data_IF_143847132944
#
_entry.id   IF_143847132944
#
_cell.length_a   1.000
_cell.length_b   1.000
_cell.length_c   1.000
_cell.angle_alpha   90.00
_cell.angle_beta   90.00
_cell.angle_gamma   90.00
#
_symmetry.space_group_name_H-M   'P 1'
#
loop_
_entity.id
_entity.type
_entity.pdbx_description
1 polymer ?
#
# COMPACT_ATOMS: atom_id res chain seq x y z
N UNK A 1 -24.62 0.67 -28.29
CA UNK A 1 -23.54 1.17 -27.73
C UNK A 1 -22.31 0.58 -28.35
N UNK A 2 -21.61 1.40 -29.76
CA UNK A 2 -20.48 0.71 -30.83
C UNK A 2 -19.55 1.12 -29.44
N UNK A 3 -18.56 0.41 -28.50
CA UNK A 3 -17.62 0.82 -28.05
C UNK A 3 -16.44 0.95 -29.09
N UNK A 4 -16.26 2.38 -29.03
CA UNK A 4 -14.37 2.51 -30.12
C UNK A 4 -13.40 1.79 -29.48
N UNK A 5 -12.41 1.18 -29.97
CA UNK A 5 -11.11 0.58 -29.88
C UNK A 5 -10.50 2.05 -29.47
N UNK A 6 -9.76 1.99 -28.07
CA UNK A 6 -8.91 3.39 -27.94
C UNK A 6 -7.92 2.93 -29.09
N UNK A 7 -7.54 4.28 -29.26
CA UNK A 7 -6.53 4.54 -30.46
C UNK A 7 -5.17 4.50 -29.52
N UNK A 8 -4.27 3.78 -30.73
CA UNK A 8 -2.93 3.28 -30.33
C UNK A 8 -2.47 4.22 -29.57
N UNK A 9 -2.43 5.67 -29.60
CA UNK A 9 -1.49 6.57 -28.75
C UNK A 9 -2.08 6.30 -27.67
N UNK A 10 -3.54 6.19 -27.18
CA UNK A 10 -3.74 6.10 -26.05
C UNK A 10 -3.54 4.88 -25.56
N UNK A 11 -3.55 3.67 -25.98
CA UNK A 11 -2.86 2.31 -25.45
C UNK A 11 -1.26 2.61 -25.08
N UNK A 12 -0.40 2.89 -26.28
CA UNK A 12 0.79 3.21 -25.92
C UNK A 12 1.06 4.74 -24.99
N UNK A 13 0.25 5.47 -24.59
CA UNK A 13 0.27 6.42 -22.94
C UNK A 13 -0.28 5.62 -22.52
N UNK A 14 -1.32 4.93 -22.16
CA UNK A 14 -1.70 3.72 -21.01
C UNK A 14 -1.08 2.86 -20.37
N UNK A 15 -0.18 2.08 -21.45
CA UNK A 15 0.47 0.62 -21.17
C UNK A 15 1.85 1.18 -20.98
N UNK A 16 2.65 1.68 -21.72
CA UNK A 16 3.52 2.67 -22.06
C UNK A 16 4.26 3.55 -20.66
N UNK A 17 3.42 4.28 -20.27
CA UNK A 17 3.71 5.51 -19.69
C UNK A 17 3.32 4.81 -17.98
N UNK A 18 1.92 4.03 -17.95
CA UNK A 18 1.64 3.43 -17.03
C UNK A 18 3.45 2.14 -16.06
N UNK A 19 3.71 1.21 -17.71
CA UNK A 19 4.93 0.72 -17.26
C UNK A 19 6.04 1.17 -17.28
N UNK A 20 6.47 1.54 -18.43
CA UNK A 20 7.97 2.57 -18.26
C UNK A 20 7.92 4.13 -17.83
N UNK A 21 6.48 4.67 -18.05
CA UNK A 21 7.01 6.27 -17.32
C UNK A 21 7.49 6.60 -16.15
N UNK A 22 7.16 6.39 -15.08
CA UNK A 22 7.43 5.92 -14.10
C UNK A 22 8.94 5.88 -13.87
N UNK A 23 9.27 4.43 -14.56
CA UNK A 23 10.67 4.27 -14.70
C UNK A 23 11.89 5.06 -15.57
N UNK A 24 11.39 5.42 -16.93
CA UNK A 24 11.95 6.34 -17.53
C UNK A 24 12.48 7.81 -17.12
N UNK A 25 11.05 8.12 -16.29
CA UNK A 25 11.35 9.54 -15.39
C UNK A 25 12.39 9.46 -14.56
N UNK A 26 12.05 8.48 -13.33
CA UNK A 26 13.54 8.24 -12.67
C UNK A 26 14.60 8.23 -12.73
N UNK A 27 14.88 7.40 -14.26
CA UNK A 27 16.54 7.34 -14.45
C UNK A 27 16.57 9.23 -16.01
N UNK A 28 15.81 9.73 -15.75
CA UNK A 28 15.96 11.19 -16.67
C UNK A 28 15.75 11.32 -18.03
N UNK A 29 15.19 9.98 -18.69
CA UNK A 29 14.74 10.14 -19.69
C UNK A 29 13.19 11.28 -20.03
N UNK A 30 12.88 11.42 -19.62
CA UNK A 30 11.80 12.70 -19.71
C UNK A 30 11.95 13.51 -18.74
N UNK A 31 11.78 14.71 -18.79
CA UNK A 31 11.27 15.94 -18.39
C UNK A 31 9.75 15.60 -17.40
N UNK A 32 10.14 15.74 -15.83
CA UNK A 32 9.22 16.27 -14.90
C UNK A 32 7.56 17.16 -15.32
N UNK A 33 6.69 15.86 -14.98
CA UNK A 33 5.39 16.02 -15.52
C UNK A 33 4.76 17.46 -14.62
N UNK A 34 4.14 18.39 -15.36
CA UNK A 34 3.46 19.44 -15.03
C UNK A 34 2.53 19.48 -13.60
N UNK A 35 2.31 18.15 -13.60
CA UNK A 35 0.81 18.05 -12.21
C UNK A 35 1.57 16.11 -11.61
N UNK A 36 2.19 16.28 -11.36
CA UNK A 36 2.70 15.09 -10.37
C UNK A 36 3.05 15.40 -9.02
N UNK A 37 2.48 14.88 -7.92
CA UNK A 37 2.24 15.25 -6.78
C UNK A 37 1.44 16.67 -6.12
N UNK A 38 2.03 16.71 -4.83
CA UNK A 38 1.41 17.86 -4.12
C UNK A 38 2.39 18.47 -2.94
N UNK A 39 2.59 18.83 -2.27
CA UNK A 39 3.56 19.88 -1.38
C UNK A 39 3.94 18.66 -0.19
N UNK A 40 2.95 17.19 -0.35
CA UNK A 40 3.08 16.61 0.97
C UNK A 40 3.80 15.44 0.13
N UNK A 41 3.31 15.35 -0.88
CA UNK A 41 3.95 14.16 -2.09
C UNK A 41 4.63 14.33 -3.10
N UNK A 42 5.78 15.57 -3.41
CA UNK A 42 6.37 15.69 -4.41
C UNK A 42 7.06 15.27 -5.55
N UNK A 43 6.66 15.76 -6.77
CA UNK A 43 7.14 14.75 -8.19
C UNK A 43 8.72 14.45 -7.65
N UNK A 44 9.61 14.63 -6.87
CA UNK A 44 11.15 14.45 -6.56
C UNK A 44 11.08 12.64 -5.64
N UNK A 45 9.76 13.31 -4.65
CA UNK A 45 9.58 12.21 -3.41
C UNK A 45 9.15 11.04 -4.32
N UNK A 46 8.22 11.43 -4.86
CA UNK A 46 7.72 9.77 -5.86
C UNK A 46 8.72 9.46 -6.86
N UNK A 47 9.18 10.40 -7.77
CA UNK A 47 10.48 9.92 -8.52
C UNK A 47 11.27 8.96 -8.15
N UNK A 48 12.31 9.42 -6.13
CA UNK A 48 12.80 8.62 -5.88
C UNK A 48 12.32 7.67 -4.85
N UNK A 49 11.34 7.62 -4.32
CA UNK A 49 10.25 6.42 -3.80
C UNK A 49 10.66 5.18 -4.72
N UNK A 50 9.67 5.53 -6.17
CA UNK A 50 10.31 4.82 -7.57
C UNK A 50 11.43 4.03 -7.65
N UNK A 51 12.83 4.89 -7.69
CA UNK A 51 14.13 4.25 -8.35
C UNK A 51 14.04 3.64 -7.12
N UNK A 52 14.29 3.69 -5.40
CA UNK A 52 14.88 3.04 -4.45
C UNK A 52 13.71 1.75 -4.18
N UNK A 53 12.48 1.85 -5.17
CA UNK A 53 11.83 0.16 -5.05
C UNK A 53 12.75 -0.56 -5.75
N UNK A 54 12.77 0.17 -6.81
CA UNK A 54 13.26 -0.58 -8.06
C UNK A 54 14.83 -0.95 -8.19
N UNK A 55 15.28 -0.62 -7.25
CA UNK A 55 16.94 -0.54 -7.73
C UNK A 55 17.25 -1.02 -6.30
N UNK A 56 17.41 -0.93 -5.08
CA UNK A 56 17.23 -0.62 -3.49
C UNK A 56 18.74 0.31 -3.58
N UNK A 57 18.40 1.21 -4.46
CA UNK A 57 19.62 2.21 -4.09
C UNK A 57 19.38 4.00 -3.53
N UNK A 58 20.12 4.72 -3.37
CA UNK A 58 19.48 6.18 -3.37
C UNK A 58 20.03 7.05 -4.19
N UNK A 59 18.45 7.86 -4.64
CA UNK A 59 18.62 8.49 -6.06
C UNK A 59 19.93 9.31 -5.98
N UNK A 60 21.05 9.60 -7.14
CA UNK A 60 21.41 10.87 -6.89
C UNK A 60 20.88 12.07 -7.31
N UNK A 61 20.82 13.49 -6.05
CA UNK A 61 20.45 14.55 -6.82
C UNK A 61 18.78 14.70 -6.82
N UNK A 62 18.34 13.89 -6.39
CA UNK A 62 16.54 13.84 -6.30
C UNK A 62 16.64 14.03 -4.35
N UNK A 63 15.56 14.83 -4.29
CA UNK A 63 15.17 14.73 -2.79
C UNK A 63 14.08 13.53 -2.38
N UNK A 64 14.51 12.58 -1.17
CA UNK A 64 14.02 10.99 -1.24
C UNK A 64 13.55 11.22 0.03
N UNK A 65 13.81 12.43 1.13
CA UNK A 65 13.54 12.43 2.07
C UNK A 65 12.11 13.19 3.02
N UNK A 66 11.94 14.56 2.41
CA UNK A 66 10.89 14.94 3.21
C UNK A 66 10.14 16.01 1.59
N UNK A 67 9.13 16.27 2.64
CA UNK A 67 7.90 16.66 1.56
C UNK A 67 8.50 18.32 1.23
N UNK A 68 7.10 19.02 0.94
CA UNK A 68 7.53 20.23 1.01
C UNK A 68 6.29 21.15 1.56
N UNK A 69 5.86 20.30 2.31
CA UNK A 69 4.54 20.96 3.42
C UNK A 69 4.30 21.80 4.57
N UNK A 70 5.91 21.88 4.83
CA UNK A 70 6.04 22.16 6.52
C UNK A 70 5.15 21.77 7.95
N UNK A 71 4.89 20.58 7.48
CA UNK A 71 3.75 19.65 8.29
C UNK A 71 4.20 18.27 8.51
N UNK A 72 3.19 17.77 9.62
CA UNK A 72 3.50 16.56 9.74
C UNK A 72 5.03 15.76 10.10
N UNK A 73 5.17 14.62 9.90
CA UNK A 73 7.05 14.17 10.15
C UNK A 73 7.91 14.78 9.23
N UNK A 74 8.06 15.56 8.48
CA UNK A 74 8.65 16.58 7.87
C UNK A 74 9.28 17.21 8.90
N UNK A 75 8.33 17.75 9.98
CA UNK A 75 8.99 18.39 10.87
C UNK A 75 10.62 17.93 11.65
N UNK A 76 9.88 16.35 12.00
CA UNK A 76 10.77 15.47 13.04
C UNK A 76 11.97 15.08 12.54
N UNK A 77 12.94 15.59 13.50
CA UNK A 77 14.54 14.81 13.04
C UNK A 77 15.13 13.93 13.76
N UNK A 78 16.08 12.89 13.57
CA UNK A 78 16.49 12.27 14.79
C UNK A 78 17.77 13.06 14.78
N UNK A 79 18.15 13.32 16.56
CA UNK A 79 19.56 13.79 16.78
C UNK A 79 20.43 12.72 17.27
N UNK A 80 21.20 13.04 16.16
CA UNK A 80 22.23 11.86 15.70
C UNK A 80 23.13 11.60 16.80
N UNK A 81 23.54 10.85 17.34
CA UNK A 81 25.17 10.88 18.07
C UNK A 81 26.10 10.91 17.21
N UNK A 82 26.98 11.64 17.47
CA UNK A 82 28.51 11.66 16.53
C UNK A 82 29.27 10.01 16.22
N UNK A 83 29.91 9.83 15.21
CA UNK A 83 29.98 8.20 15.16
C UNK A 83 30.56 7.61 15.55
N UNK A 84 31.55 8.08 16.91
CA UNK A 84 32.60 7.73 17.76
C UNK A 84 31.57 6.85 18.91
N UNK A 85 30.33 7.22 18.98
CA UNK A 85 29.51 7.18 19.87
C UNK A 85 28.00 5.73 19.37
N UNK A 86 28.10 6.06 17.76
CA UNK A 86 27.62 4.68 16.88
C UNK A 86 27.77 3.19 17.94
N UNK A 87 26.99 2.56 18.78
CA UNK A 87 26.70 1.41 18.44
C UNK A 87 27.25 0.66 17.27
N UNK A 88 28.22 -0.57 17.77
CA UNK A 88 28.72 -1.56 16.40
C UNK A 88 27.33 -2.39 16.08
N UNK A 89 27.02 -2.44 14.61
CA UNK A 89 26.48 -3.14 14.02
C UNK A 89 26.07 -4.85 14.86
N UNK A 90 24.28 -5.18 15.46
CA UNK A 90 24.45 -5.91 16.18
C UNK A 90 23.16 -6.95 15.35
N UNK A 91 23.75 -8.11 15.41
CA UNK A 91 22.44 -8.89 15.51
C UNK A 91 21.53 -9.13 16.79
N UNK A 92 21.84 -8.93 17.87
CA UNK A 92 20.87 -8.82 18.76
C UNK A 92 19.63 -7.71 18.26
N UNK A 93 19.60 -6.67 17.69
CA UNK A 93 18.65 -5.91 17.44
C UNK A 93 17.31 -6.93 16.56
N UNK A 94 16.43 -6.91 17.58
CA UNK A 94 15.14 -7.55 17.48
C UNK A 94 14.14 -6.78 17.09
N UNK A 95 13.71 -6.67 15.56
CA UNK A 95 12.15 -5.89 15.23
C UNK A 95 11.20 -6.35 15.13
N UNK A 96 11.17 -7.39 15.96
CA UNK A 96 10.05 -8.67 15.78
C UNK A 96 9.16 -8.28 17.06
N UNK A 97 7.75 -7.78 16.33
CA UNK A 97 6.37 -7.39 17.42
C UNK A 97 5.30 -8.68 17.80
N UNK A 98 5.33 -9.22 18.65
CA UNK A 98 4.02 -9.68 19.05
C UNK A 98 2.87 -8.76 19.20
N UNK A 99 1.60 -9.16 18.85
CA UNK A 99 0.36 -8.45 18.17
C UNK A 99 -0.70 -8.50 19.24
N UNK A 100 -0.75 -10.25 19.30
CA UNK A 100 -1.91 -10.69 20.72
C UNK A 100 -1.60 -10.59 21.92
N UNK A 101 -1.26 -9.56 22.77
CA UNK A 101 -0.50 -9.23 23.73
C UNK A 101 -1.46 -9.72 25.19
N UNK A 102 -2.61 -10.52 24.96
CA UNK A 102 -3.76 -11.08 25.58
C UNK A 102 -3.03 -12.63 26.43
N UNK A 103 -3.06 -13.39 27.16
CA UNK A 103 -2.29 -14.14 27.59
C UNK A 103 -3.57 -15.33 27.43
N UNK A 104 -4.64 -15.14 26.42
CA UNK A 104 -5.50 -16.11 26.12
C UNK A 104 -4.76 -17.34 25.25
N UNK A 105 -5.54 -18.39 25.18
CA UNK A 105 -5.30 -19.18 24.18
C UNK A 105 -5.49 -19.48 22.63
N UNK A 106 -5.15 -17.51 22.27
CA UNK A 106 -5.66 -17.24 20.97
C UNK A 106 -4.31 -17.73 20.10
N UNK A 107 -4.33 -18.24 18.64
CA UNK A 107 -3.17 -18.40 18.03
C UNK A 107 -2.51 -16.61 18.16
N UNK A 108 -1.01 -16.88 18.72
CA UNK A 108 0.14 -16.36 18.89
C UNK A 108 0.21 -15.63 17.23
N UNK A 109 0.31 -14.42 16.82
CA UNK A 109 0.73 -13.78 15.85
C UNK A 109 1.94 -12.68 15.98
N UNK A 110 2.79 -12.80 15.09
CA UNK A 110 4.08 -11.83 15.58
C UNK A 110 4.39 -11.07 14.11
N UNK A 111 4.99 -10.19 13.86
CA UNK A 111 5.49 -9.20 13.02
C UNK A 111 6.92 -9.21 12.82
N UNK A 112 7.76 -9.44 12.20
CA UNK A 112 9.26 -9.32 12.00
C UNK A 112 9.64 -8.30 11.70
N UNK A 113 8.90 -7.39 11.35
CA UNK A 113 9.17 -5.79 11.32
C UNK A 113 7.70 -5.05 11.69
N UNK A 114 8.21 -3.83 12.55
CA UNK A 114 7.46 -2.90 12.82
C UNK A 114 6.14 -2.09 12.12
N UNK A 115 5.89 -2.63 11.06
CA UNK A 115 4.76 -2.03 10.20
C UNK A 115 4.38 -2.89 9.46
N UNK A 116 2.73 -2.67 8.46
CA UNK A 116 2.11 -3.34 8.04
C UNK A 116 0.87 -2.49 6.85
N UNK A 117 0.23 -3.00 6.51
CA UNK A 117 -0.40 -2.93 5.11
C UNK A 117 -1.61 -1.85 5.06
N UNK A 118 -1.64 -1.12 5.43
CA UNK A 118 -3.16 0.09 5.52
C UNK A 118 -4.23 -0.35 4.39
N UNK A 119 -5.73 -0.61 4.71
CA UNK A 119 -6.35 -1.40 4.00
C UNK A 119 -6.45 -0.52 2.97
N UNK A 120 -6.85 -0.67 1.49
CA UNK A 120 -7.05 -0.43 0.54
C UNK A 120 -7.86 -1.18 -0.63
N UNK A 121 -9.53 -0.85 -0.35
CA UNK A 121 -10.17 -1.51 -1.30
C UNK A 121 -10.16 -2.10 -2.73
N UNK A 122 -10.50 -3.51 -2.95
CA UNK A 122 -11.10 -3.41 -3.91
C UNK A 122 -11.97 -2.87 -4.86
N UNK A 123 -11.58 -2.28 -6.17
CA UNK A 123 -12.20 -1.20 -6.52
C UNK A 123 -11.76 0.02 -6.67
N UNK A 124 -10.86 0.50 -5.46
CA UNK A 124 -9.79 1.47 -5.36
C UNK A 124 -8.45 1.50 -6.26
N UNK A 125 -7.94 0.30 -5.67
CA UNK A 125 -6.98 -0.76 -6.46
C UNK A 125 -7.17 -1.96 -6.95
N UNK A 126 -6.67 -2.03 -8.17
CA UNK A 126 -6.69 -3.27 -8.71
C UNK A 126 -6.39 -4.59 -7.79
N UNK A 127 -6.59 -6.06 -8.49
CA UNK A 127 -6.22 -7.39 -7.88
C UNK A 127 -5.06 -7.34 -7.66
N UNK A 128 -4.45 -6.70 -8.80
CA UNK A 128 -2.71 -7.09 -9.24
C UNK A 128 -1.92 -6.18 -8.31
N UNK A 129 -2.51 -4.89 -8.00
CA UNK A 129 -1.86 -4.07 -6.37
C UNK A 129 -1.65 -4.88 -5.05
N UNK A 130 -3.43 -5.31 -5.33
CA UNK A 130 -3.67 -6.44 -3.76
C UNK A 130 -2.43 -7.62 -3.63
N UNK A 131 -2.61 -8.39 -4.72
CA UNK A 131 -1.54 -9.34 -4.90
C UNK A 131 -0.05 -8.98 -4.66
N UNK A 132 0.48 -7.95 -5.64
CA UNK A 132 1.57 -7.83 -5.30
C UNK A 132 2.25 -6.97 -3.39
N UNK A 133 1.14 -6.28 -3.34
CA UNK A 133 1.19 -6.58 -1.22
C UNK A 133 1.06 -7.42 -0.69
N UNK A 134 0.26 -8.56 -0.98
CA UNK A 134 -0.09 -9.60 -0.40
C UNK A 134 1.35 -10.35 0.04
N UNK A 135 1.63 -10.69 -1.01
CA UNK A 135 2.96 -11.74 -1.56
C UNK A 135 4.07 -10.83 -0.69
N UNK A 136 4.33 -9.40 -0.82
CA UNK A 136 5.64 -9.06 -0.20
C UNK A 136 4.86 -9.01 1.26
N UNK A 137 3.79 -8.86 1.71
CA UNK A 137 3.78 -8.99 3.16
C UNK A 137 4.03 -10.63 3.61
N UNK A 138 4.01 -11.36 3.31
CA UNK A 138 4.46 -12.51 3.38
C UNK A 138 5.83 -13.16 3.18
N UNK A 139 6.55 -12.23 2.04
CA UNK A 139 8.10 -12.10 2.64
C UNK A 139 8.53 -11.57 3.68
N UNK A 140 8.19 -10.46 4.06
CA UNK A 140 8.14 -9.97 5.16
C UNK A 140 7.87 -10.44 6.80
N UNK A 141 6.68 -11.16 6.33
CA UNK A 141 6.15 -11.37 7.62
C UNK A 141 5.66 -10.99 8.44
N UNK A 142 4.68 -9.95 7.50
CA UNK A 142 3.95 -9.06 8.11
C UNK A 142 2.51 -8.69 7.47
N UNK A 143 1.22 -7.96 7.62
CA UNK A 143 0.34 -8.47 7.40
C UNK A 143 -0.16 -7.17 6.50
N UNK A 144 -1.43 -7.12 5.27
CA UNK A 144 -1.74 -6.03 4.50
C UNK A 144 -3.39 -6.45 4.54
N UNK A 145 -4.33 -5.04 4.53
CA UNK A 145 -5.57 -5.33 4.77
C UNK A 145 -6.44 -5.35 3.67
N UNK A 146 -7.16 -5.79 3.34
CA UNK A 146 -8.17 -5.82 2.08
C UNK A 146 -9.31 -4.27 2.06
N UNK A 147 -8.91 -3.37 2.82
CA UNK A 147 -9.98 -2.20 2.96
C UNK A 147 -11.43 -2.87 2.92
N UNK A 148 -12.16 -1.96 2.59
CA UNK A 148 -14.03 -2.21 2.72
C UNK A 148 -14.00 -2.72 1.55
N UNK A 149 -13.39 -3.46 0.63
CA UNK A 149 -14.15 -4.31 -0.82
C UNK A 149 -14.37 -5.15 -0.76
N UNK A 150 -14.32 -6.11 -0.07
CA UNK A 150 -14.02 -7.36 -0.05
C UNK A 150 -12.55 -8.13 -0.32
N UNK A 151 -12.76 -9.72 -0.39
CA UNK A 151 -11.76 -10.15 -0.07
C UNK A 151 -11.28 -11.39 -1.20
N UNK A 152 -11.05 -10.46 -2.22
CA UNK A 152 -10.72 -11.60 -3.91
C UNK A 152 -10.09 -12.52 -4.03
N UNK A 153 -10.44 -13.73 -4.61
CA UNK A 153 -10.33 -15.15 -4.49
C UNK A 153 -8.56 -15.48 -4.38
N UNK A 154 -8.22 -14.58 -5.36
CA UNK A 154 -6.76 -14.43 -5.67
C UNK A 154 -5.61 -14.35 -4.52
N UNK A 155 -6.26 -13.74 -3.28
CA UNK A 155 -5.55 -13.49 -2.08
C UNK A 155 -5.40 -14.92 -1.22
N UNK A 156 -6.53 -15.82 -1.59
CA UNK A 156 -6.22 -16.81 -0.69
C UNK A 156 -5.07 -17.58 -0.64
N UNK A 157 -4.31 -17.10 -1.77
CA UNK A 157 -2.97 -17.69 -1.91
C UNK A 157 -1.82 -17.36 -0.85
N UNK A 158 -2.22 -15.98 -0.08
CA UNK A 158 -1.61 -15.42 0.68
C UNK A 158 -2.30 -14.54 2.02
N UNK A 159 -3.61 -16.00 2.55
CA UNK A 159 -4.24 -15.75 3.25
C UNK A 159 -3.55 -15.46 4.67
N UNK A 160 -2.55 -16.05 5.31
CA UNK A 160 -2.38 -15.95 6.31
C UNK A 160 -1.61 -14.77 6.51
N UNK A 161 -0.93 -13.50 5.84
CA UNK A 161 -0.33 -12.37 5.84
C UNK A 161 -1.61 -11.41 5.16
N UNK A 162 -2.90 -11.77 5.22
CA UNK A 162 -4.19 -11.01 4.54
C UNK A 162 -5.02 -10.29 5.94
N UNK A 163 -5.23 -9.42 6.29
CA UNK A 163 -6.64 -9.10 7.27
C UNK A 163 -7.52 -8.28 6.81
N UNK A 164 -9.09 -9.56 6.90
CA UNK A 164 -10.40 -9.13 6.18
C UNK A 164 -10.56 -7.89 6.85
N UNK A 165 -10.59 -6.71 6.33
CA UNK A 165 -11.27 -5.32 7.30
C UNK A 165 -12.78 -5.77 6.46
N UNK A 166 -13.64 -5.86 7.76
CA UNK A 166 -15.42 -5.47 8.06
C UNK A 166 -15.42 -3.65 7.97
N UNK A 167 -16.44 -3.53 7.48
CA UNK A 167 -16.40 -1.95 7.01
C UNK A 167 -18.24 -2.16 7.03
N UNK A 168 -18.81 -0.40 7.35
CA UNK A 168 -20.26 -0.79 7.48
C UNK A 168 -21.00 -1.00 6.65
N UNK A 169 -20.48 -1.17 5.21
CA UNK A 169 -21.22 -1.78 4.02
C UNK A 169 -21.24 -3.68 3.92
N UNK A 170 -20.04 -4.28 4.67
CA UNK A 170 -20.21 -5.56 4.57
C UNK A 170 -19.91 -6.02 3.16
N UNK A 171 -19.08 -5.52 2.78
CA UNK A 171 -18.99 -5.90 1.29
C UNK A 171 -17.92 -7.02 0.70
N UNK A 172 -18.66 -8.11 0.61
CA UNK A 172 -17.55 -9.11 0.05
C UNK A 172 -17.28 -9.43 1.62
N UNK A 173 -17.73 -9.35 2.79
CA UNK A 173 -17.65 -10.13 4.33
C UNK A 173 -18.55 -11.20 3.97
N UNK A 174 -17.61 -12.74 3.90
CA UNK A 174 -18.22 -13.71 3.74
C UNK A 174 -17.72 -14.65 4.73
N UNK A 175 -18.50 -15.78 5.49
CA UNK A 175 -17.83 -17.12 6.52
C UNK A 175 -16.69 -17.09 5.67
N UNK A 176 -16.29 -17.42 4.47
CA UNK A 176 -15.34 -18.07 4.35
C UNK A 176 -13.78 -17.16 4.31
N UNK A 177 -14.02 -16.17 4.09
CA UNK A 177 -13.00 -14.90 4.36
C UNK A 177 -12.96 -14.30 5.61
N UNK A 178 -13.75 -14.01 6.46
CA UNK A 178 -13.74 -14.61 8.09
C UNK A 178 -12.54 -15.30 8.58
N UNK A 179 -12.83 -16.52 7.89
CA UNK A 179 -12.26 -17.96 8.64
C UNK A 179 -11.04 -18.01 7.67
N UNK A 180 -10.67 -17.37 7.15
CA UNK A 180 -9.76 -17.19 6.07
C UNK A 180 -8.41 -16.56 6.39
N UNK A 181 -9.33 -15.41 7.69
CA UNK A 181 -8.00 -14.15 7.99
C UNK A 181 -7.66 -14.81 9.41
N UNK A 182 -6.33 -14.34 9.11
CA UNK A 182 -5.35 -14.38 10.83
C UNK A 182 -6.11 -13.07 11.98
N UNK A 183 -6.32 -12.08 10.72
CA UNK A 183 -6.78 -10.85 11.79
C UNK A 183 -7.97 -10.09 11.52
N UNK A 184 -8.89 -9.94 11.79
CA UNK A 184 -10.24 -9.09 11.37
C UNK A 184 -10.18 -7.89 12.02
N UNK A 185 -10.38 -6.86 11.21
CA UNK A 185 -10.52 -5.44 11.34
C UNK A 185 -11.50 -4.89 11.22
N UNK A 186 -11.95 -4.38 12.53
CA UNK A 186 -13.17 -3.35 12.82
C UNK A 186 -13.31 -1.81 12.08
N UNK A 187 -13.81 -1.60 10.61
CA UNK A 187 -13.19 -0.16 10.50
C UNK A 187 -14.46 0.72 10.82
N UNK A 188 -14.02 1.45 11.71
CA UNK A 188 -15.05 2.34 12.51
C UNK A 188 -15.12 3.90 12.09
N UNK A 189 -13.91 4.33 11.42
CA UNK A 189 -13.63 5.24 10.80
C UNK A 189 -11.94 5.46 9.60
N UNK A 190 -12.25 6.48 8.89
CA UNK A 190 -11.07 6.94 8.51
C UNK A 190 -10.45 8.59 8.44
N UNK A 191 -9.16 8.49 8.44
CA UNK A 191 -8.41 9.93 8.91
C UNK A 191 -8.98 10.75 7.66
N UNK A 192 -8.99 10.04 6.43
CA UNK A 192 -9.36 10.89 4.95
C UNK A 192 -10.45 12.03 4.78
N UNK A 193 -11.92 11.02 5.53
CA UNK A 193 -13.21 11.29 5.64
C UNK A 193 -13.64 11.11 7.22
N UNK A 194 -13.63 11.58 7.96
CA UNK A 194 -14.19 11.30 9.04
C UNK A 194 -15.42 11.67 9.48
N UNK A 195 -16.40 10.62 9.80
CA UNK A 195 -17.79 10.36 9.84
C UNK A 195 -18.55 10.52 8.17
N UNK A 196 -17.49 9.97 7.45
CA UNK A 196 -18.43 9.12 6.09
C UNK A 196 -17.78 7.50 6.11
N UNK A 197 -18.42 7.09 5.49
CA UNK A 197 -17.83 5.60 5.15
C UNK A 197 -17.17 5.89 3.43
N UNK A 198 -16.87 4.82 3.36
CA UNK A 198 -16.14 4.67 1.94
C UNK A 198 -16.83 5.16 0.49
N UNK A 199 -16.02 5.40 -0.29
CA UNK A 199 -16.92 5.88 -1.59
C UNK A 199 -16.20 5.23 -2.92
N UNK A 200 -17.13 4.40 -3.57
CA UNK A 200 -16.61 4.06 -5.23
C UNK A 200 -17.32 4.93 -5.86
N UNK A 201 -16.26 5.50 -6.71
CA UNK A 201 -17.12 5.81 -8.25
C UNK A 201 -17.83 5.14 -8.99
N UNK A 202 -19.05 4.79 -9.25
CA UNK A 202 -19.61 4.19 -10.69
C UNK A 202 -18.99 3.78 -11.68
N UNK A 203 -18.15 4.53 -12.06
CA UNK A 203 -17.69 3.93 -13.33
C UNK A 203 -16.22 2.86 -12.85
N UNK A 204 -15.81 3.14 -11.45
CA UNK A 204 -14.93 1.59 -11.02
C UNK A 204 -15.75 0.77 -10.76
N UNK A 205 -17.53 0.42 -10.93
CA UNK A 205 -18.37 -0.49 -9.94
C UNK A 205 -18.37 -1.59 -11.25
N UNK A 206 -17.58 -1.87 -11.66
CA UNK A 206 -17.17 -2.78 -12.99
C UNK A 206 -18.12 -4.29 -12.71
N UNK A 207 -18.06 -5.29 -13.53
CA UNK A 207 -18.90 -6.61 -13.14
C UNK A 207 -18.14 -7.17 -11.71
N UNK A 208 -16.88 -7.34 -11.69
CA UNK A 208 -16.14 -7.81 -11.05
C UNK A 208 -16.26 -7.42 -9.52
N UNK A 209 -16.21 -6.26 -9.48
CA UNK A 209 -16.49 -5.60 -8.51
C UNK A 209 -17.51 -5.65 -7.71
N UNK A 210 -18.87 -5.43 -8.59
CA UNK A 210 -20.35 -5.96 -7.93
C UNK A 210 -20.25 -7.17 -7.53
N UNK A 211 -19.60 -8.59 -8.65
CA UNK A 211 -19.92 -9.43 -8.48
C UNK A 211 -19.26 -10.00 -6.82
N UNK A 212 -18.50 -9.40 -6.48
CA UNK A 212 -17.16 -9.66 -5.21
C UNK A 212 -18.02 -8.46 -3.80
N UNK A 213 -18.90 -7.50 -4.37
CA UNK A 213 -19.68 -7.02 -3.17
C UNK A 213 -21.18 -7.26 -2.98
N UNK A 214 -21.86 -8.31 -3.23
CA UNK A 214 -23.20 -8.44 -3.69
C UNK A 214 -23.59 -8.06 -4.31
#
# INVERSE_FOLDING_TARGET
MTFSKPSQALIDKTTGLLQSGMNARAFGEYGAPEALGDARWTDELILSTWYMAETGKLPEGLNHKTGKSDGGFDRLDFRYLPESEWLEHSEALDTTLDLNRRGDAKRRISIDIPWYGGGMSYGSVSVNVMMSRARAYTKWNSYMSTGEGGYPLELMECKENVITQVATGYFGVEEETIQAAPIVEFKYAQGAKPGLGGHLLAAKAGKEVAKLRG
#
